data_IF_916533534593
#
_entry.id   IF_916533534593
#
_cell.length_a   1.000
_cell.length_b   1.000
_cell.length_c   1.000
_cell.angle_alpha   90.00
_cell.angle_beta   90.00
_cell.angle_gamma   90.00
#
_symmetry.space_group_name_H-M   'P 1'
#
loop_
_entity.id
_entity.type
_entity.pdbx_description
1 polymer ?
#
# COMPACT_ATOMS: atom_id res chain seq x y z
N UNK A 1 13.83 -1.09 15.46
CA UNK A 1 14.72 -1.19 14.62
C UNK A 1 13.77 -0.79 13.38
N UNK A 2 14.49 -0.62 12.15
CA UNK A 2 13.18 -0.16 10.88
C UNK A 2 14.20 -1.32 9.85
N UNK A 3 13.19 -2.00 9.28
CA UNK A 3 13.87 -2.20 7.90
C UNK A 3 12.45 -1.89 6.63
N UNK A 4 13.61 -2.25 5.25
CA UNK A 4 12.60 -1.68 4.37
C UNK A 4 12.85 -2.68 3.13
N UNK A 5 11.75 -3.17 2.74
CA UNK A 5 12.28 -4.10 1.91
C UNK A 5 10.73 -3.75 0.34
N UNK A 6 10.94 -4.81 -0.95
CA UNK A 6 10.33 -4.36 -1.75
C UNK A 6 10.76 -5.44 -2.74
N UNK A 7 9.75 -5.62 -3.95
CA UNK A 7 9.76 -6.76 -4.90
C UNK A 7 9.69 -5.70 -6.20
N UNK A 8 11.28 -5.44 -6.73
CA UNK A 8 11.23 -4.95 -8.32
C UNK A 8 11.24 -5.43 -9.04
N UNK A 9 10.21 -5.05 -10.44
CA UNK A 9 10.45 -5.50 -11.82
C UNK A 9 11.98 -5.51 -12.09
N UNK A 10 12.29 -6.32 -13.06
CA UNK A 10 13.34 -6.41 -13.39
C UNK A 10 14.23 -4.83 -14.14
N UNK A 11 15.52 -4.53 -13.86
CA UNK A 11 16.15 -3.79 -13.98
C UNK A 11 15.91 -3.45 -15.68
N UNK A 12 15.37 -3.17 -16.43
CA UNK A 12 15.37 -3.28 -17.84
C UNK A 12 14.52 -2.24 -18.65
N UNK A 13 14.73 -1.76 -19.30
CA UNK A 13 13.97 -1.04 -20.34
C UNK A 13 13.56 0.13 -19.64
N UNK A 14 12.51 0.58 -19.88
CA UNK A 14 12.35 2.36 -18.87
C UNK A 14 11.57 2.06 -17.75
N UNK A 15 11.33 0.71 -16.95
CA UNK A 15 11.11 0.07 -15.42
C UNK A 15 12.58 0.53 -14.75
N UNK A 16 13.89 0.46 -15.35
CA UNK A 16 15.03 0.39 -14.73
C UNK A 16 15.81 1.72 -14.33
N UNK A 17 14.74 2.99 -15.01
CA UNK A 17 15.40 4.10 -14.96
C UNK A 17 14.29 4.72 -13.62
N UNK A 18 13.12 4.36 -13.70
CA UNK A 18 12.14 4.33 -12.58
C UNK A 18 12.76 4.03 -11.40
N UNK A 19 13.00 2.74 -11.09
CA UNK A 19 13.46 1.91 -9.94
C UNK A 19 14.58 2.27 -9.37
N UNK A 20 15.69 2.46 -10.23
CA UNK A 20 17.04 3.15 -9.81
C UNK A 20 16.66 4.75 -9.38
N UNK A 21 15.97 5.70 -9.73
CA UNK A 21 15.81 6.71 -9.11
C UNK A 21 14.68 6.59 -7.68
N UNK A 22 13.87 5.82 -7.61
CA UNK A 22 12.91 5.08 -6.39
C UNK A 22 14.15 5.18 -5.21
N UNK A 23 15.38 3.38 -5.72
CA UNK A 23 16.21 3.29 -5.04
C UNK A 23 17.12 4.02 -4.38
N UNK A 24 17.36 5.33 -5.09
CA UNK A 24 18.41 6.37 -5.06
C UNK A 24 17.59 7.47 -4.11
N UNK A 25 16.71 7.95 -4.29
CA UNK A 25 15.80 8.27 -3.22
C UNK A 25 15.06 7.25 -2.00
N UNK A 26 15.23 6.19 -1.73
CA UNK A 26 14.61 5.34 -0.73
C UNK A 26 16.23 5.60 0.05
N UNK A 27 17.29 5.36 -0.42
CA UNK A 27 18.74 5.66 0.54
C UNK A 27 19.18 6.52 1.11
N UNK A 28 18.33 8.00 -0.15
CA UNK A 28 18.74 9.26 0.41
C UNK A 28 18.01 9.54 2.04
N UNK A 29 16.37 8.80 1.88
CA UNK A 29 15.41 9.21 3.19
C UNK A 29 15.69 8.39 4.10
N UNK A 30 16.46 7.53 4.25
CA UNK A 30 16.83 6.17 4.48
C UNK A 30 18.39 5.55 4.98
N UNK A 31 18.84 6.28 5.49
CA UNK A 31 20.76 6.18 4.67
C UNK A 31 21.44 4.92 5.60
N UNK A 32 20.62 5.02 6.81
CA UNK A 32 21.07 3.95 7.58
C UNK A 32 20.17 2.30 7.49
N UNK A 33 19.49 2.31 6.35
CA UNK A 33 18.34 1.39 6.42
C UNK A 33 18.76 0.48 5.29
N UNK A 34 18.68 -0.53 5.67
CA UNK A 34 19.00 -1.92 4.39
C UNK A 34 17.24 -2.32 4.18
N UNK A 35 17.80 -1.68 2.34
CA UNK A 35 16.74 -2.32 1.45
C UNK A 35 17.14 -3.56 1.10
N UNK A 36 16.10 -4.41 0.76
CA UNK A 36 15.88 -5.37 0.83
C UNK A 36 14.92 -5.64 -0.28
N UNK A 37 15.54 -6.54 -1.48
CA UNK A 37 14.67 -6.89 -2.11
C UNK A 37 14.46 -8.45 -2.55
N UNK A 38 13.03 -8.52 -2.91
CA UNK A 38 12.59 -10.03 -2.68
C UNK A 38 12.34 -10.16 -4.29
N UNK A 39 12.56 -11.74 -4.88
CA UNK A 39 12.55 -12.50 -6.25
C UNK A 39 11.99 -13.95 -6.08
N UNK A 40 11.74 -14.12 -6.82
CA UNK A 40 11.24 -15.53 -7.11
C UNK A 40 12.19 -16.70 -7.65
N UNK A 41 12.99 -15.83 -8.46
CA UNK A 41 13.87 -16.47 -9.19
C UNK A 41 15.46 -15.31 -8.55
N UNK A 42 16.40 -16.27 -8.77
CA UNK A 42 17.36 -15.33 -9.59
C UNK A 42 17.24 -14.06 -10.69
N UNK A 43 17.83 -13.47 -10.47
CA UNK A 43 17.75 -11.90 -11.74
C UNK A 43 18.81 -10.92 -11.82
N UNK A 44 19.28 -11.29 -13.11
CA UNK A 44 20.68 -10.78 -13.00
C UNK A 44 20.77 -8.97 -13.82
N UNK A 45 19.35 -8.65 -13.26
CA UNK A 45 19.33 -7.64 -14.15
C UNK A 45 19.24 -6.39 -12.54
N UNK A 46 19.43 -7.24 -11.44
CA UNK A 46 19.01 -6.67 -10.22
C UNK A 46 20.59 -5.78 -10.44
N UNK A 47 20.56 -4.59 -9.91
CA UNK A 47 22.03 -4.02 -9.37
C UNK A 47 22.88 -5.14 -7.95
N UNK A 48 24.22 -5.39 -8.36
CA UNK A 48 24.66 -6.18 -7.50
C UNK A 48 25.33 -5.59 -6.13
N UNK A 49 24.63 -4.39 -5.62
CA UNK A 49 24.90 -3.50 -4.15
C UNK A 49 23.99 -3.50 -3.92
N UNK A 50 22.11 -4.08 -4.31
CA UNK A 50 21.50 -4.26 -3.68
C UNK A 50 21.15 -5.97 -3.11
N UNK A 51 20.96 -5.69 -2.00
CA UNK A 51 20.61 -6.84 -1.50
C UNK A 51 19.40 -7.83 -1.73
N UNK A 52 19.73 -8.93 -2.56
CA UNK A 52 18.03 -9.80 -2.83
C UNK A 52 18.00 -10.99 -2.23
N UNK A 53 17.17 -11.51 -2.06
CA UNK A 53 16.31 -12.84 -1.49
C UNK A 53 15.49 -13.16 -2.40
N UNK A 54 16.07 -14.50 -2.30
CA UNK A 54 15.41 -15.17 -3.38
C UNK A 54 14.79 -16.27 -2.09
N UNK A 55 12.93 -16.09 -3.02
CA UNK A 55 11.73 -17.11 -1.74
C UNK A 55 11.15 -18.08 -2.90
N UNK A 56 10.87 -19.30 -2.71
CA UNK A 56 10.37 -20.12 -3.51
C UNK A 56 8.80 -20.05 -2.81
N UNK A 57 8.22 -19.01 -2.64
CA UNK A 57 6.60 -18.77 -2.60
C UNK A 57 6.26 -17.49 -3.50
N UNK A 58 5.39 -18.12 -4.24
CA UNK A 58 5.11 -16.82 -5.66
C UNK A 58 4.26 -16.90 -5.86
N UNK A 59 3.42 -16.19 -6.97
CA UNK A 59 2.47 -16.81 -7.33
C UNK A 59 3.25 -16.03 -9.34
N UNK A 60 3.74 -17.08 -10.01
CA UNK A 60 4.47 -16.86 -11.42
C UNK A 60 5.77 -16.37 -10.70
N UNK A 61 6.21 -15.12 -11.06
CA UNK A 61 7.36 -14.69 -10.93
C UNK A 61 7.55 -13.51 -9.73
N UNK A 62 6.50 -13.13 -9.01
CA UNK A 62 5.73 -12.12 -7.91
C UNK A 62 5.70 -12.90 -6.64
N UNK A 63 6.83 -12.89 -5.74
CA UNK A 63 6.67 -13.07 -4.74
C UNK A 63 5.02 -12.96 -3.59
N UNK A 64 4.57 -13.48 -2.95
CA UNK A 64 3.58 -13.45 -1.77
C UNK A 64 4.36 -12.72 -0.92
N UNK A 65 3.25 -11.40 -0.61
CA UNK A 65 3.44 -10.39 0.16
C UNK A 65 3.74 -10.67 1.74
N UNK A 66 3.33 -12.08 2.05
CA UNK A 66 2.89 -13.20 3.45
C UNK A 66 4.41 -13.14 3.57
N UNK A 67 5.17 -13.89 2.42
CA UNK A 67 6.32 -14.86 2.28
C UNK A 67 7.24 -13.76 2.63
N UNK A 68 7.43 -12.76 1.90
CA UNK A 68 8.18 -11.73 2.14
C UNK A 68 8.28 -11.28 3.98
N UNK A 69 7.29 -10.87 4.00
CA UNK A 69 7.26 -10.67 5.66
C UNK A 69 7.62 -11.29 6.95
N UNK A 70 7.04 -12.73 6.44
CA UNK A 70 7.75 -14.13 7.43
C UNK A 70 9.16 -13.82 7.28
N UNK A 71 9.64 -13.96 5.93
CA UNK A 71 11.25 -13.69 5.55
C UNK A 71 12.20 -12.34 6.71
N UNK A 72 10.90 -11.56 6.34
CA UNK A 72 12.00 -10.12 7.14
C UNK A 72 11.90 -10.58 8.72
N UNK A 73 10.72 -10.81 9.07
CA UNK A 73 10.93 -11.14 10.87
C UNK A 73 11.48 -12.37 11.31
N UNK A 74 11.19 -13.06 10.48
CA UNK A 74 12.43 -14.45 11.48
C UNK A 74 14.02 -14.01 10.56
N UNK A 75 14.64 -13.08 9.73
CA UNK A 75 16.16 -12.43 9.72
C UNK A 75 16.28 -11.48 9.84
N UNK A 76 15.21 -10.84 10.49
CA UNK A 76 15.67 -9.08 11.11
C UNK A 76 15.25 -8.98 12.44
N UNK A 77 15.77 -8.26 13.03
CA UNK A 77 15.38 -7.39 14.70
C UNK A 77 14.35 -6.65 14.28
N UNK A 78 13.80 -6.09 13.25
CA UNK A 78 12.71 -4.51 12.63
C UNK A 78 11.78 -4.76 13.69
N UNK A 79 11.17 -4.09 14.20
CA UNK A 79 10.00 -3.99 14.67
C UNK A 79 8.76 -3.42 13.95
N UNK A 80 10.01 -2.34 13.22
CA UNK A 80 9.08 -2.06 12.42
C UNK A 80 9.75 -1.98 10.75
N UNK A 81 8.47 -2.18 9.68
CA UNK A 81 9.09 -2.77 8.52
C UNK A 81 8.39 -1.46 7.73
N UNK A 82 8.63 -1.22 6.49
CA UNK A 82 8.12 -0.42 5.38
C UNK A 82 8.08 -1.07 3.96
N UNK A 83 6.90 -1.48 3.88
CA UNK A 83 7.02 -1.52 2.03
C UNK A 83 6.83 -1.02 1.09
N UNK A 84 7.10 -0.78 -0.21
CA UNK A 84 7.07 0.25 -1.20
C UNK A 84 7.31 -0.37 -2.13
N UNK A 85 6.24 0.03 -3.25
CA UNK A 85 6.26 -0.39 -4.82
C UNK A 85 7.55 0.28 -5.23
N UNK A 86 7.95 -0.12 -6.33
CA UNK A 86 9.54 0.19 -7.40
C UNK A 86 9.58 1.23 -7.92
N UNK A 87 7.92 2.02 -7.82
CA UNK A 87 8.06 3.48 -8.25
C UNK A 87 7.47 3.89 -7.86
N UNK A 88 8.29 4.27 -6.40
CA UNK A 88 7.52 5.19 -5.56
C UNK A 88 8.59 6.57 -4.47
N UNK A 89 8.25 7.23 -4.99
CA UNK A 89 9.31 8.55 -3.90
C UNK A 89 8.57 9.09 -3.19
N UNK A 90 9.79 9.06 -1.80
CA UNK A 90 9.36 9.54 -0.31
C UNK A 90 9.74 10.71 -0.47
N UNK A 91 8.97 11.31 0.58
CA UNK A 91 9.59 12.82 0.97
C UNK A 91 10.96 13.01 1.97
N UNK A 92 11.71 13.64 1.56
CA UNK A 92 13.33 13.61 2.54
C UNK A 92 12.94 13.69 3.84
N UNK A 93 11.42 13.96 4.48
CA UNK A 93 11.11 14.45 5.86
C UNK A 93 10.71 13.30 6.12
N UNK A 94 10.09 12.24 5.53
CA UNK A 94 9.74 11.50 5.74
C UNK A 94 10.36 10.48 7.12
N UNK A 95 11.72 9.99 7.90
CA UNK A 95 12.30 9.62 8.58
C UNK A 95 11.73 9.79 10.24
N UNK A 96 11.49 11.56 10.11
CA UNK A 96 11.15 12.74 10.68
C UNK A 96 9.64 12.13 11.69
N UNK A 97 8.76 12.27 10.60
CA UNK A 97 7.61 11.51 10.73
C UNK A 97 6.88 10.41 11.14
N UNK A 98 8.43 9.65 10.84
CA UNK A 98 7.72 8.29 11.67
C UNK A 98 8.22 8.01 12.79
N UNK A 99 8.66 9.30 13.82
CA UNK A 99 9.29 9.10 15.08
C UNK A 99 8.03 9.52 15.99
N UNK A 100 6.92 9.95 15.72
CA UNK A 100 5.50 9.78 16.23
C UNK A 100 4.74 8.98 16.64
N UNK A 101 5.27 7.68 15.61
CA UNK A 101 4.49 6.09 15.60
C UNK A 101 4.26 5.35 16.15
N UNK A 102 2.86 5.18 16.97
CA UNK A 102 2.40 4.18 18.21
C UNK A 102 3.69 3.23 17.85
N UNK A 103 3.74 2.61 19.68
CA UNK A 103 4.58 1.27 19.45
C UNK A 103 3.48 -0.04 19.50
N UNK A 104 2.23 0.38 19.52
CA UNK A 104 1.36 -0.72 19.33
C UNK A 104 0.99 -1.30 17.59
N UNK A 105 0.09 -2.26 17.93
CA UNK A 105 -0.30 -2.89 16.33
C UNK A 105 -0.50 -1.65 15.45
N UNK A 106 -0.15 -1.68 14.23
CA UNK A 106 -0.86 -0.69 13.36
C UNK A 106 0.01 -0.69 11.98
N UNK A 107 -0.98 -0.36 11.02
CA UNK A 107 -0.83 -0.43 9.37
C UNK A 107 -1.13 0.93 9.13
N UNK A 108 -0.29 1.91 8.59
CA UNK A 108 -0.37 3.05 8.02
C UNK A 108 0.35 2.83 6.26
N UNK A 109 -0.70 3.71 5.85
CA UNK A 109 -0.78 3.71 4.19
C UNK A 109 -1.17 5.08 4.18
N UNK A 110 -1.18 5.51 2.93
CA UNK A 110 -1.78 7.01 2.08
C UNK A 110 -1.83 6.91 0.75
N UNK A 111 -2.43 7.88 0.25
CA UNK A 111 -2.76 8.22 -0.88
C UNK A 111 -1.58 8.64 -1.80
N UNK A 112 -1.24 8.30 -2.92
CA UNK A 112 0.20 8.72 -3.62
C UNK A 112 -0.42 10.14 -4.25
N UNK A 113 0.70 10.83 -4.91
CA UNK A 113 0.48 11.77 -5.84
C UNK A 113 0.93 11.06 -7.26
N UNK A 114 0.23 11.10 -8.29
CA UNK A 114 0.54 10.83 -9.26
C UNK A 114 1.67 11.68 -10.13
N UNK A 115 2.98 11.54 -11.16
CA UNK A 115 3.38 11.99 -11.67
C UNK A 115 2.99 12.13 -13.02
N UNK A 116 2.60 13.14 -14.19
CA UNK A 116 2.43 12.82 -15.49
C UNK A 116 3.64 13.06 -16.11
N UNK A 117 3.23 12.63 -17.07
CA UNK A 117 4.28 12.45 -18.57
C UNK A 117 4.52 13.95 -18.85
N UNK A 118 4.09 15.09 -18.34
CA UNK A 118 4.01 16.54 -18.36
C UNK A 118 4.32 17.02 -17.10
N UNK A 119 5.15 16.03 -16.48
CA UNK A 119 5.49 16.21 -14.90
C UNK A 119 4.67 17.49 -14.01
N UNK A 120 3.34 16.66 -14.37
CA UNK A 120 1.62 17.26 -14.02
C UNK A 120 1.71 16.43 -12.40
N UNK A 121 1.45 17.43 -11.29
CA UNK A 121 0.96 16.40 -10.09
C UNK A 121 -0.62 16.57 -9.89
N UNK A 122 -0.93 15.26 -9.77
CA UNK A 122 -2.12 14.88 -9.20
C UNK A 122 -2.19 14.03 -8.25
N UNK A 123 -3.24 13.91 -7.11
CA UNK A 123 -3.60 13.18 -6.38
C UNK A 123 -4.33 12.49 -6.89
N UNK A 124 -4.23 10.98 -6.60
CA UNK A 124 -4.95 9.59 -6.73
C UNK A 124 -5.75 9.80 -6.08
N UNK A 125 -6.72 8.60 -6.81
CA UNK A 125 -7.92 8.31 -5.61
C UNK A 125 -7.34 7.27 -4.16
N UNK A 126 -8.66 6.90 -3.41
CA UNK A 126 -8.14 6.55 -2.37
C UNK A 126 -7.43 5.51 -2.07
N UNK A 127 -7.74 4.82 -3.42
CA UNK A 127 -7.13 3.31 -4.26
C UNK A 127 -5.68 3.16 -4.26
N UNK A 128 -5.00 4.36 -4.02
CA UNK A 128 -3.55 4.24 -4.76
C UNK A 128 -2.69 4.30 -3.91
N UNK A 129 -2.84 2.81 -2.98
CA UNK A 129 -1.75 3.03 -1.89
C UNK A 129 -1.01 1.93 -1.91
N UNK A 130 0.45 2.69 -2.32
CA UNK A 130 1.64 2.00 -2.44
C UNK A 130 2.79 1.81 -2.02
N UNK A 131 2.06 2.30 -0.54
CA UNK A 131 3.58 1.84 0.94
C UNK A 131 2.64 1.86 1.72
N UNK A 132 3.13 0.96 2.52
CA UNK A 132 2.98 0.37 3.70
C UNK A 132 3.66 0.21 4.88
N UNK A 133 3.65 0.72 6.23
CA UNK A 133 4.31 0.85 7.19
C UNK A 133 3.65 0.16 8.48
N UNK A 134 4.62 -0.48 8.79
CA UNK A 134 3.88 -1.46 9.97
C UNK A 134 4.54 -2.28 10.92
N UNK A 135 3.76 -2.55 11.88
CA UNK A 135 4.79 -3.16 13.16
C UNK A 135 4.67 -5.03 13.14
N UNK A 136 5.62 -5.58 13.49
CA UNK A 136 6.15 -7.26 13.60
C UNK A 136 4.33 -7.21 13.75
N UNK A 137 4.50 -8.91 12.95
CA UNK A 137 3.63 -9.35 14.23
C UNK A 137 2.16 -9.34 13.55
N UNK A 138 1.67 -8.35 12.66
CA UNK A 138 0.54 -7.97 12.28
C UNK A 138 0.05 -8.83 11.25
N UNK A 139 0.83 -9.61 10.36
CA UNK A 139 0.59 -10.19 8.66
C UNK A 139 0.72 -11.36 9.51
N UNK A 140 0.97 -12.39 10.16
CA UNK A 140 1.27 -13.60 10.29
C UNK A 140 0.03 -14.79 9.69
N UNK A 141 -0.68 -14.54 10.26
CA UNK A 141 -2.28 -14.79 9.21
C UNK A 141 -2.89 -14.61 8.03
N UNK A 142 -2.06 -13.30 7.31
CA UNK A 142 -2.32 -12.84 6.05
C UNK A 142 -2.86 -13.81 4.99
N UNK A 143 -3.44 -13.92 3.80
CA UNK A 143 -4.07 -15.16 3.28
C UNK A 143 -3.04 -14.34 2.14
N UNK A 144 -2.71 -15.13 0.82
CA UNK A 144 -1.32 -14.68 0.04
C UNK A 144 -2.05 -13.66 -0.73
N UNK A 145 -0.89 -12.73 -0.42
CA UNK A 145 -1.24 -11.43 -1.73
C UNK A 145 -0.35 -11.25 -2.57
N UNK A 146 -0.26 -11.12 -3.83
CA UNK A 146 -0.12 -10.52 -4.76
C UNK A 146 0.19 -9.14 -5.01
N UNK A 147 1.35 -8.68 -4.83
CA UNK A 147 1.61 -7.35 -4.74
C UNK A 147 1.55 -7.04 -6.17
N UNK A 148 1.44 -5.34 -6.32
CA UNK A 148 1.23 -4.91 -7.71
C UNK A 148 0.05 -5.25 -8.29
N UNK A 149 -0.77 -6.19 -7.89
CA UNK A 149 -1.79 -6.72 -8.75
C UNK A 149 -3.03 -6.17 -8.23
N UNK A 150 -4.62 -5.81 -8.83
CA UNK A 150 -5.26 -4.96 -8.44
C UNK A 150 -6.08 -6.35 -6.87
N UNK A 151 -6.68 -5.13 -5.97
CA UNK A 151 -6.88 -5.50 -4.42
C UNK A 151 -5.64 -6.33 -3.66
N UNK A 152 -4.44 -5.65 -4.15
CA UNK A 152 -3.29 -6.05 -3.16
C UNK A 152 -3.47 -5.28 -2.14
N UNK A 153 -3.59 -3.92 -2.31
CA UNK A 153 -3.55 -2.62 -1.26
C UNK A 153 -5.04 -3.04 -0.14
N UNK A 154 -6.00 -3.42 -0.64
CA UNK A 154 -7.01 -3.62 -0.33
C UNK A 154 -6.95 -4.75 0.76
N UNK A 155 -6.74 -5.84 0.72
CA UNK A 155 -6.09 -6.75 0.98
C UNK A 155 -5.24 -6.70 2.49
N UNK A 156 -4.51 -5.68 2.76
CA UNK A 156 -3.74 -5.54 3.63
C UNK A 156 -4.64 -4.58 4.33
N UNK A 157 -5.35 -3.47 4.11
CA UNK A 157 -6.24 -3.10 5.17
C UNK A 157 -7.44 -4.04 6.16
N UNK A 158 -7.62 -4.68 4.64
CA UNK A 158 -8.87 -5.08 5.53
C UNK A 158 -8.34 -6.57 5.96
N UNK A 159 -7.71 -6.89 6.15
CA UNK A 159 -7.02 -7.73 7.20
C UNK A 159 -6.57 -7.29 8.76
N UNK A 160 -6.08 -6.36 8.82
CA UNK A 160 -6.07 -5.40 9.86
C UNK A 160 -7.37 -5.23 10.22
N UNK A 161 -8.18 -4.32 9.22
CA UNK A 161 -9.77 -3.82 9.82
C UNK A 161 -10.40 -5.14 10.83
N UNK A 162 -10.25 -6.62 10.01
CA UNK A 162 -10.75 -7.34 10.76
C UNK A 162 -10.24 -8.17 11.94
N UNK A 163 -9.17 -7.58 11.99
CA UNK A 163 -8.41 -7.93 12.99
C UNK A 163 -8.21 -7.04 14.16
N UNK A 164 -8.34 -5.77 14.10
CA UNK A 164 -9.35 -5.37 14.89
C UNK A 164 -7.68 -3.99 15.15
N UNK A 165 -6.89 -4.25 14.28
CA UNK A 165 -5.32 -3.65 13.88
C UNK A 165 -5.99 -2.25 13.69
N UNK A 166 -5.12 -1.00 14.26
CA UNK A 166 -5.15 0.67 14.29
C UNK A 166 -4.80 0.19 12.43
N UNK A 167 -5.72 0.92 11.63
CA UNK A 167 -5.23 1.24 10.72
C UNK A 167 -4.87 2.82 10.54
N UNK A 168 -4.37 3.75 9.57
CA UNK A 168 -3.36 4.82 9.99
C UNK A 168 -3.43 5.28 8.60
N UNK A 169 -4.62 6.46 8.04
CA UNK A 169 -4.27 7.60 6.74
C UNK A 169 -3.17 8.11 6.98
N UNK A 170 -1.85 8.12 6.41
CA UNK A 170 -1.06 8.65 6.28
C UNK A 170 -1.04 9.86 5.17
N UNK A 171 -2.45 10.13 4.52
CA UNK A 171 -2.08 11.27 3.35
C UNK A 171 -2.07 12.25 3.78
N UNK A 172 -2.22 12.72 5.12
CA UNK A 172 -2.27 14.38 4.84
C UNK A 172 -0.49 14.40 5.64
N UNK A 173 0.16 13.33 6.16
CA UNK A 173 1.01 13.37 6.67
C UNK A 173 2.61 13.31 5.60
N UNK A 174 1.89 12.10 4.93
CA UNK A 174 3.33 11.68 3.95
C UNK A 174 2.82 11.79 2.95
N UNK A 175 3.34 13.06 2.15
CA UNK A 175 3.29 12.77 0.66
C UNK A 175 3.86 11.78 -0.48
N UNK A 176 3.63 11.00 -0.90
CA UNK A 176 4.23 10.08 -1.67
C UNK A 176 4.37 10.44 -3.26
N UNK A 177 5.24 10.05 -4.01
CA UNK A 177 5.11 10.36 -5.56
C UNK A 177 4.94 9.27 -6.28
N UNK A 178 4.01 9.09 -7.36
CA UNK A 178 4.53 7.43 -8.39
C UNK A 178 4.57 8.62 -9.10
N UNK A 179 5.86 7.56 -10.14
CA UNK A 179 6.65 7.97 -11.17
C UNK A 179 5.79 7.61 -12.53
N UNK A 180 5.14 8.37 -13.43
CA UNK A 180 4.67 7.80 -14.12
C UNK A 180 5.38 6.77 -15.39
N UNK A 181 4.90 5.72 -15.50
CA UNK A 181 4.83 4.78 -16.35
C UNK A 181 3.38 4.07 -16.81
N UNK A 182 3.67 3.13 -18.09
CA UNK A 182 2.77 2.26 -18.58
C UNK A 182 2.25 1.25 -17.90
N UNK A 183 1.52 0.04 -18.14
CA UNK A 183 1.62 -0.62 -18.29
C UNK A 183 2.24 -2.16 -18.85
N UNK A 184 3.17 -1.55 -19.93
CA UNK A 184 4.21 -2.51 -21.05
C UNK A 184 4.68 -3.40 -20.20
N UNK A 185 5.10 -3.69 -19.35
CA UNK A 185 5.72 -4.66 -17.98
C UNK A 185 4.99 -5.94 -18.14
N UNK A 186 3.74 -5.54 -18.09
CA UNK A 186 2.74 -7.15 -17.95
C UNK A 186 2.14 -7.43 -19.23
N UNK A 187 2.42 -8.79 -19.85
CA UNK A 187 1.71 -9.05 -20.51
C UNK A 187 -0.09 -9.29 -20.63
N UNK A 188 -0.95 -8.72 -21.85
CA UNK A 188 -2.36 -8.71 -21.80
C UNK A 188 -2.06 -7.19 -20.87
N UNK A 189 -1.03 -6.32 -20.17
CA UNK A 189 -1.06 -4.93 -19.66
C UNK A 189 -2.13 -4.43 -18.63
N UNK A 190 -2.53 -3.25 -18.95
CA UNK A 190 -3.60 -2.98 -18.05
C UNK A 190 -4.89 -3.76 -17.14
N UNK A 191 -5.56 -4.55 -18.34
CA UNK A 191 -6.21 -5.71 -18.11
C UNK A 191 -5.91 -6.34 -17.21
N UNK A 192 -4.82 -6.91 -17.23
CA UNK A 192 -4.14 -8.24 -17.09
C UNK A 192 -4.02 -7.93 -15.25
N UNK A 193 -3.85 -6.53 -14.78
CA UNK A 193 -3.49 -5.99 -13.41
C UNK A 193 -4.62 -5.72 -12.66
N UNK A 194 -5.77 -5.18 -13.50
CA UNK A 194 -7.14 -5.09 -12.72
C UNK A 194 -7.94 -6.49 -12.87
N UNK A 195 -7.70 -7.52 -13.72
CA UNK A 195 -8.56 -8.38 -14.03
C UNK A 195 -8.37 -9.97 -13.95
N UNK A 196 -6.83 -9.88 -14.28
CA UNK A 196 -6.20 -11.30 -14.37
C UNK A 196 -6.21 -12.20 -13.21
N UNK A 197 -5.72 -13.32 -12.99
CA UNK A 197 -6.00 -14.54 -12.29
C UNK A 197 -5.07 -13.73 -10.72
N UNK A 198 -4.37 -13.06 -10.64
CA UNK A 198 -3.66 -13.03 -9.51
C UNK A 198 -4.57 -11.81 -8.89
N UNK A 199 -4.92 -11.26 -9.77
CA UNK A 199 -5.84 -9.47 -8.90
C UNK A 199 -6.94 -10.54 -8.53
N UNK A 200 -7.77 -11.49 -9.65
CA UNK A 200 -8.99 -12.23 -9.00
C UNK A 200 -8.60 -13.25 -7.74
N UNK A 201 -7.47 -14.07 -7.57
CA UNK A 201 -6.43 -14.46 -6.24
C UNK A 201 -6.73 -13.47 -5.23
N UNK A 202 -6.26 -12.52 -5.17
CA UNK A 202 -5.99 -11.15 -4.09
C UNK A 202 -7.87 -11.02 -4.23
N UNK A 203 -8.58 -11.12 -4.56
CA UNK A 203 -9.88 -10.43 -4.46
C UNK A 203 -10.84 -11.69 -3.47
N UNK A 204 -10.65 -12.66 -3.98
CA UNK A 204 -11.10 -14.14 -3.74
C UNK A 204 -10.80 -14.62 -1.89
N UNK A 205 -9.31 -14.65 -1.97
CA UNK A 205 -8.17 -15.02 -0.76
C UNK A 205 -8.66 -14.48 0.49
N UNK A 206 -8.63 -13.15 0.23
CA UNK A 206 -8.87 -11.75 1.00
C UNK A 206 -11.01 -11.71 1.16
N UNK A 207 -11.16 -11.72 0.71
CA UNK A 207 -12.65 -12.78 0.91
C UNK A 207 -13.26 -10.94 0.81
N UNK A 208 -12.92 -9.79 -0.75
CA UNK A 208 -13.00 -8.53 -0.78
C UNK A 208 -14.45 -8.52 -1.78
N UNK A 209 -15.30 -9.34 -2.09
CA UNK A 209 -16.04 -9.29 -3.10
C UNK A 209 -17.22 -8.49 -2.20
N UNK A 210 -17.51 -7.23 -2.81
CA UNK A 210 -18.61 -6.27 -2.31
C UNK A 210 -18.19 -5.27 -1.52
N UNK A 211 -16.61 -5.13 -0.84
CA UNK A 211 -16.18 -4.33 -0.30
C UNK A 211 -14.67 -4.34 0.11
N UNK A 212 -14.15 -3.45 -0.56
CA UNK A 212 -12.47 -3.29 -1.32
C UNK A 212 -12.19 -2.16 0.02
N UNK A 213 -11.73 -1.88 0.68
CA UNK A 213 -11.45 -0.77 1.63
C UNK A 213 -10.03 -0.37 1.09
N UNK A 214 -10.25 0.97 1.45
CA UNK A 214 -9.54 1.60 1.34
C UNK A 214 -8.43 2.99 2.30
N UNK A 215 -7.47 3.35 1.81
CA UNK A 215 -6.85 4.59 3.09
C UNK A 215 -7.74 5.57 3.67
N UNK A 216 -8.85 6.08 3.00
CA UNK A 216 -10.18 6.23 4.01
C UNK A 216 -10.92 5.77 4.97
N UNK A 217 -10.84 4.16 5.33
CA UNK A 217 -11.69 3.28 5.74
C UNK A 217 -10.84 3.15 6.78
N UNK A 218 -9.47 3.72 6.98
CA UNK A 218 -8.52 3.69 8.17
C UNK A 218 -9.35 4.06 9.23
N UNK A 219 -9.04 4.02 10.59
CA UNK A 219 -9.50 4.13 12.03
C UNK A 219 -8.63 5.09 12.60
N UNK A 220 -7.71 6.15 11.94
CA UNK A 220 -7.01 6.83 12.09
C UNK A 220 -6.44 7.76 10.92
N UNK A 221 -6.08 9.04 11.73
CA UNK A 221 -5.49 9.59 10.36
C UNK A 221 -4.21 10.40 11.36
N UNK A 222 -2.67 10.28 10.13
CA UNK A 222 -1.96 11.00 10.79
C UNK A 222 -2.06 12.35 10.30
N UNK A 223 -1.77 13.13 10.96
CA UNK A 223 -1.92 14.93 10.63
C UNK A 223 -0.81 14.88 10.25
N UNK A 224 -0.24 16.37 9.69
CA UNK A 224 0.65 17.25 9.04
C UNK A 224 1.85 17.16 10.74
N UNK A 225 1.18 17.64 11.93
CA UNK A 225 1.63 17.87 13.06
C UNK A 225 2.32 16.43 13.73
N UNK A 226 2.48 15.26 13.40
CA UNK A 226 2.13 14.14 13.97
C UNK A 226 1.37 14.24 14.62
N UNK A 227 0.17 14.36 15.31
CA UNK A 227 -0.91 14.04 15.60
C UNK A 227 -1.26 12.63 15.54
N UNK A 228 -1.52 11.51 15.84
CA UNK A 228 -2.94 10.37 15.55
C UNK A 228 -4.21 10.80 16.07
N UNK A 229 -4.95 11.27 14.96
CA UNK A 229 -6.65 11.38 15.45
C UNK A 229 -7.15 10.69 14.83
N UNK A 230 -8.90 10.31 15.84
CA UNK A 230 -9.66 9.44 15.25
C UNK A 230 -10.11 9.54 13.31
N UNK A 231 -10.18 8.49 12.41
CA UNK A 231 -10.31 9.19 11.30
C UNK A 231 -11.29 10.09 10.77
N UNK A 232 -11.06 11.10 10.53
CA UNK A 232 -11.44 12.27 9.87
C UNK A 232 -12.38 12.41 8.55
N UNK A 233 -12.22 11.12 7.58
CA UNK A 233 -12.08 10.99 6.25
C UNK A 233 -13.51 10.57 5.93
N UNK A 234 -13.64 9.08 6.67
CA UNK A 234 -14.96 8.64 6.42
C UNK A 234 -15.70 9.04 7.21
N UNK A 235 -16.92 8.97 5.91
CA UNK A 235 -18.39 9.51 6.26
C UNK A 235 -18.83 8.72 7.90
N UNK A 236 -20.23 8.94 8.28
CA UNK A 236 -20.46 8.08 8.99
C UNK A 236 -21.34 6.89 8.85
N UNK A 237 -22.01 7.30 7.56
CA UNK A 237 -22.49 5.96 7.00
C UNK A 237 -21.44 5.05 6.81
N UNK A 238 -20.09 5.34 6.19
CA UNK A 238 -18.99 4.63 5.55
C UNK A 238 -18.64 4.24 7.08
N UNK A 239 -18.17 4.66 8.16
CA UNK A 239 -18.20 3.80 9.27
C UNK A 239 -19.10 2.81 9.76
N UNK A 240 -20.52 3.06 9.62
CA UNK A 240 -21.47 2.24 10.07
C UNK A 240 -21.58 0.67 9.25
N UNK A 241 -20.95 1.05 7.42
CA UNK A 241 -20.85 0.04 6.81
C UNK A 241 -19.31 -0.75 7.33
N UNK A 242 -18.32 -0.09 7.67
CA UNK A 242 -17.57 -0.95 8.72
C UNK A 242 -17.63 -2.04 9.34
N UNK A 243 -18.23 -1.43 10.36
CA UNK A 243 -18.93 -1.99 11.81
C UNK A 243 -19.49 -3.43 11.47
N UNK A 244 -20.43 -2.50 10.16
CA UNK A 244 -21.07 -3.67 10.16
C UNK A 244 -21.37 -4.87 9.21
N UNK A 245 -19.88 -4.49 8.21
CA UNK A 245 -19.20 -5.80 7.51
C UNK A 245 -18.35 -6.34 8.49
N UNK A 246 -16.99 -5.69 8.95
CA UNK A 246 -16.21 -6.56 9.84
C UNK A 246 -16.40 -6.96 11.47
N UNK A 247 -17.51 -6.03 12.13
CA UNK A 247 -17.70 -6.83 13.35
C UNK A 247 -19.26 -7.84 13.44
N UNK A 248 -20.12 -7.45 12.74
CA UNK A 248 -21.08 -8.36 12.31
C UNK A 248 -21.54 -9.29 11.08
N UNK A 249 -20.15 -9.33 10.46
CA UNK A 249 -19.76 -10.36 9.38
C UNK A 249 -21.24 -9.99 8.09
N UNK A 250 -21.97 -9.18 7.84
CA UNK A 250 -22.94 -8.96 7.30
C UNK A 250 -22.29 -8.94 5.83
N UNK A 251 -22.63 -9.47 5.19
CA UNK A 251 -22.04 -9.43 3.68
C UNK A 251 -23.67 -8.97 3.22
N UNK A 252 -23.51 -7.99 1.84
CA UNK A 252 -24.56 -7.13 1.09
C UNK A 252 -24.35 -7.82 -0.14
N UNK A 253 -26.06 -8.14 -0.31
CA UNK A 253 -25.66 -8.68 -1.87
C UNK A 253 -25.36 -7.95 -3.05
N UNK A 254 -24.93 -8.01 -4.06
CA UNK A 254 -24.42 -7.20 -4.90
C UNK A 254 -25.24 -6.05 -5.52
N UNK A 255 -26.49 -5.96 -5.52
CA UNK A 255 -27.38 -4.80 -5.72
C UNK A 255 -27.35 -3.81 -4.60
N UNK A 256 -27.46 -4.69 -3.39
CA UNK A 256 -26.92 -3.33 -2.50
C UNK A 256 -26.07 -2.52 -2.08
N UNK A 257 -25.16 -3.36 -2.61
CA UNK A 257 -23.59 -3.13 -2.21
C UNK A 257 -23.48 -1.74 -3.53
N UNK A 258 -23.79 -2.00 -4.58
CA UNK A 258 -23.91 -0.97 -5.88
C UNK A 258 -24.34 0.30 -5.26
N UNK A 259 -25.68 0.31 -5.00
CA UNK A 259 -26.75 1.51 -4.34
C UNK A 259 -25.88 1.99 -3.25
N UNK A 260 -25.90 1.34 -2.12
CA UNK A 260 -24.67 1.83 -0.96
C UNK A 260 -23.33 2.46 -0.93
N UNK A 261 -22.45 1.81 -1.70
CA UNK A 261 -21.21 2.45 -2.54
C UNK A 261 -21.99 3.83 -3.04
N UNK A 262 -22.94 3.69 -3.94
CA UNK A 262 -23.32 5.19 -3.87
C UNK A 262 -23.63 6.31 -3.24
N UNK A 263 -24.30 5.44 -2.33
CA UNK A 263 -24.97 6.73 -1.34
C UNK A 263 -23.28 7.03 0.03
N UNK A 264 -22.83 5.39 0.18
CA UNK A 264 -21.88 6.32 1.12
C UNK A 264 -20.56 6.38 0.61
N UNK A 265 -19.85 5.92 -0.71
CA UNK A 265 -18.30 6.84 -0.93
C UNK A 265 -19.08 7.99 -1.95
N UNK A 266 -20.46 8.22 -2.37
CA UNK A 266 -20.80 9.63 -2.80
C UNK A 266 -20.69 9.96 -4.20
N UNK A 267 -21.30 9.84 -5.31
CA UNK A 267 -21.19 9.50 -6.73
C UNK A 267 -20.23 10.86 -7.24
N UNK A 268 -20.40 11.86 -6.19
CA UNK A 268 -20.00 13.79 -6.63
C UNK A 268 -19.08 14.22 -6.04
N UNK A 269 -19.15 13.56 -4.60
CA UNK A 269 -18.99 14.09 -3.16
C UNK A 269 -17.37 14.05 -2.95
N UNK A 270 -16.86 12.80 -3.59
CA UNK A 270 -15.59 12.62 -3.57
C UNK A 270 -14.52 13.81 -4.57
N UNK A 271 -14.82 14.73 -4.33
CA UNK A 271 -13.78 15.90 -5.06
C UNK A 271 -12.56 15.56 -3.84
N UNK A 272 -11.48 14.90 -4.35
CA UNK A 272 -10.33 14.82 -3.62
C UNK A 272 -10.10 16.34 -2.86
N UNK A 273 -9.58 16.67 -1.77
CA UNK A 273 -8.94 17.76 -1.49
C UNK A 273 -8.41 18.35 -2.32
N UNK A 274 -7.86 19.51 -2.33
CA UNK A 274 -6.89 20.35 -3.07
C UNK A 274 -6.23 20.27 -1.87
N UNK A 275 -4.69 19.57 -2.42
CA UNK A 275 -3.86 19.31 -1.52
C UNK A 275 -3.39 20.45 -0.52
N UNK A 276 -3.82 21.83 -1.23
CA UNK A 276 -3.75 23.10 -0.41
C UNK A 276 -5.09 23.68 0.73
N UNK A 277 -5.93 22.97 0.51
CA UNK A 277 -7.40 22.56 1.59
C UNK A 277 -6.40 21.78 2.77
N UNK A 278 -6.01 21.01 2.58
CA UNK A 278 -5.61 20.11 3.42
C UNK A 278 -4.58 20.68 4.81
N UNK A 279 -3.15 21.79 3.95
CA UNK A 279 -2.68 22.24 4.95
C UNK A 279 -3.08 23.30 6.09
N UNK A 280 -4.55 23.93 5.89
CA UNK A 280 -4.97 24.51 6.50
C UNK A 280 -5.98 23.85 7.77
N UNK A 281 -6.35 23.09 7.91
CA UNK A 281 -6.91 22.10 8.87
C UNK A 281 -5.31 21.66 9.93
#
# INVERSE_FOLDING_TARGET
>A
MFAFFTSFKPFTGPAADIQVRSLENWRAAFPDANIINFETAANESIPSDLRTVVIDEGMGKIPLFGSMVRWMETNTDADLFLYANGDILFPSDLRVRLVSLPDCPFLLTGQRVDIGSDGSKRLHGPSGMDYFIFRRGIFDDLPDVVMGRAYCDSALVSHCLRKRISVIDGSFAIRVEHQFHDYGHVDGGRETVWTGNDAMHNLEANCLRGFAPHCIDATHTLLGDGRIVPNVRASLLRKLELEMFYRKGIQWCPPFNAWWNLLTRGGKLWKNPKWDDVQAI
#
